data_IF_238348707899
#
_entry.id   IF_238348707899
#
_cell.length_a   1.000
_cell.length_b   1.000
_cell.length_c   1.000
_cell.angle_alpha   90.00
_cell.angle_beta   90.00
_cell.angle_gamma   90.00
#
_symmetry.space_group_name_H-M   'P 1'
#
loop_
_entity.id
_entity.type
_entity.pdbx_description
1 polymer ?
#
# COMPACT_ATOMS: atom_id res chain seq x y z
N UNK A 1 -28.05 -1.87 -35.29
CA UNK A 1 -26.99 -2.21 -36.44
C UNK A 1 -26.15 -1.33 -36.48
N UNK A 2 -25.07 -1.40 -37.22
CA UNK A 2 -23.39 -0.39 -37.52
C UNK A 2 -22.77 -0.02 -36.21
N UNK A 3 -21.84 -1.04 -36.08
CA UNK A 3 -20.11 -1.33 -37.16
C UNK A 3 -19.10 0.15 -36.29
N UNK A 4 -18.30 -0.32 -35.66
CA UNK A 4 -17.09 0.32 -34.90
C UNK A 4 -16.27 0.34 -36.55
N UNK A 5 -15.54 1.12 -36.67
CA UNK A 5 -14.16 1.29 -37.65
C UNK A 5 -13.06 1.78 -37.15
N UNK A 6 -11.90 0.97 -36.90
CA UNK A 6 -10.44 1.48 -36.57
C UNK A 6 -9.92 2.04 -37.19
N UNK A 7 -9.29 2.98 -37.14
CA UNK A 7 -8.17 3.43 -38.03
C UNK A 7 -6.94 3.37 -37.37
N UNK A 8 -5.83 2.62 -37.72
CA UNK A 8 -4.58 2.94 -36.99
C UNK A 8 -3.92 3.88 -38.27
N UNK A 9 -3.32 5.21 -37.60
CA UNK A 9 -2.85 6.16 -38.78
C UNK A 9 -0.95 5.89 -37.92
N UNK A 10 -0.14 4.80 -38.71
CA UNK A 10 1.53 5.29 -38.13
C UNK A 10 2.01 6.29 -39.21
N UNK A 11 2.80 7.19 -39.30
CA UNK A 11 3.80 7.57 -39.80
C UNK A 11 4.81 8.34 -39.80
N UNK A 12 5.84 7.85 -40.19
CA UNK A 12 7.10 8.36 -40.17
C UNK A 12 7.44 9.23 -40.92
N UNK A 13 8.09 10.14 -41.09
CA UNK A 13 8.37 10.86 -41.74
C UNK A 13 10.09 11.27 -41.42
N UNK A 14 11.23 11.14 -42.25
CA UNK A 14 12.85 11.72 -42.35
C UNK A 14 12.66 12.73 -43.60
N UNK A 15 13.24 13.65 -43.68
CA UNK A 15 14.38 14.60 -44.66
C UNK A 15 14.58 15.73 -44.51
N UNK A 16 15.74 15.77 -44.08
CA UNK A 16 16.98 16.55 -44.36
C UNK A 16 16.77 17.85 -44.87
N UNK A 17 17.15 19.17 -44.34
CA UNK A 17 18.27 19.65 -45.03
C UNK A 17 18.16 21.29 -45.24
N UNK A 18 18.52 22.25 -45.01
CA UNK A 18 19.46 23.47 -45.34
C UNK A 18 18.46 24.88 -45.78
N UNK A 19 18.49 26.08 -45.68
CA UNK A 19 19.57 26.56 -45.31
C UNK A 19 19.57 28.28 -45.01
N UNK A 20 20.24 28.76 -44.17
CA UNK A 20 20.14 30.26 -44.77
C UNK A 20 21.22 30.79 -43.71
N UNK A 21 21.99 31.92 -44.53
CA UNK A 21 23.23 32.81 -44.25
C UNK A 21 22.44 33.97 -43.27
N UNK A 22 23.45 34.48 -42.45
CA UNK A 22 23.61 36.04 -42.19
C UNK A 22 25.09 36.23 -42.15
N UNK A 23 25.75 37.34 -43.00
CA UNK A 23 26.61 37.82 -42.89
C UNK A 23 27.59 38.73 -42.09
N UNK A 24 28.78 39.29 -41.86
CA UNK A 24 29.60 40.74 -42.03
C UNK A 24 31.03 40.33 -41.91
N UNK A 25 31.93 40.20 -42.58
CA UNK A 25 32.82 41.39 -42.81
C UNK A 25 33.57 41.57 -41.36
N UNK A 26 35.41 41.00 -41.52
CA UNK A 26 36.64 41.52 -42.30
C UNK A 26 36.88 42.59 -41.00
N UNK A 27 38.10 42.03 -40.98
CA UNK A 27 39.89 42.51 -40.83
C UNK A 27 40.83 41.17 -41.34
N UNK A 28 41.68 41.77 -42.02
CA UNK A 28 43.01 40.68 -42.43
C UNK A 28 44.12 41.68 -42.42
N UNK A 29 45.38 41.05 -42.01
CA UNK A 29 46.44 40.91 -42.42
C UNK A 29 47.53 40.69 -41.41
N UNK A 30 48.88 40.45 -41.26
CA UNK A 30 49.50 39.37 -42.52
C UNK A 30 50.09 38.23 -42.20
N UNK A 31 50.22 37.29 -42.90
CA UNK A 31 51.08 36.04 -42.68
C UNK A 31 52.53 36.91 -43.15
N UNK A 32 53.57 36.30 -42.68
CA UNK A 32 54.67 35.74 -43.41
C UNK A 32 56.09 34.66 -42.86
N UNK A 33 55.95 33.57 -43.73
CA UNK A 33 56.80 32.88 -43.74
C UNK A 33 56.57 31.07 -43.99
N UNK A 34 56.34 30.93 -45.00
CA UNK A 34 56.59 29.37 -45.11
C UNK A 34 58.23 29.24 -45.16
N UNK A 35 58.43 28.15 -44.27
CA UNK A 35 59.65 26.99 -44.35
C UNK A 35 58.54 25.58 -44.91
N UNK A 36 59.43 24.54 -45.36
CA UNK A 36 58.72 23.32 -45.84
C UNK A 36 59.06 22.40 -44.95
N UNK A 37 58.26 21.26 -45.49
CA UNK A 37 58.17 19.75 -44.83
C UNK A 37 59.10 19.30 -44.46
N UNK A 38 59.90 18.55 -44.11
CA UNK A 38 60.50 16.94 -43.57
C UNK A 38 60.53 17.15 -42.20
N UNK A 39 59.80 15.47 -42.36
CA UNK A 39 60.36 14.41 -41.41
C UNK A 39 59.75 15.05 -40.28
N UNK A 40 58.37 14.36 -39.91
CA UNK A 40 57.92 13.88 -38.32
C UNK A 40 57.24 12.32 -38.46
N UNK A 41 58.15 11.16 -37.94
CA UNK A 41 57.71 9.89 -37.31
C UNK A 41 56.49 10.01 -37.08
N UNK A 42 55.89 8.56 -36.64
CA UNK A 42 54.57 8.99 -36.20
C UNK A 42 54.65 8.91 -34.32
N UNK A 43 54.20 9.61 -33.08
CA UNK A 43 54.48 9.29 -31.95
C UNK A 43 54.30 8.49 -31.76
N UNK A 44 54.95 7.55 -30.41
CA UNK A 44 54.49 6.63 -29.64
C UNK A 44 53.06 6.35 -28.76
N UNK A 45 52.39 5.67 -29.07
CA UNK A 45 50.71 5.67 -28.60
C UNK A 45 51.07 5.63 -27.66
N UNK A 46 49.92 6.40 -26.31
CA UNK A 46 49.71 7.21 -24.68
C UNK A 46 49.77 5.53 -24.33
N UNK A 47 50.70 5.00 -23.74
CA UNK A 47 50.81 4.13 -22.46
C UNK A 47 49.53 4.16 -21.42
N UNK A 48 48.31 3.56 -21.28
CA UNK A 48 47.83 3.24 -20.39
C UNK A 48 48.48 3.34 -18.90
N UNK A 49 47.34 3.89 -17.94
CA UNK A 49 48.14 3.62 -16.63
C UNK A 49 48.40 2.57 -15.92
N UNK A 50 49.51 1.93 -15.19
CA UNK A 50 49.32 0.45 -14.54
C UNK A 50 48.02 0.50 -13.58
N UNK A 51 47.86 -0.77 -14.44
CA UNK A 51 46.32 -1.47 -13.26
C UNK A 51 46.74 -1.49 -12.11
N UNK A 52 46.23 -1.71 -11.26
CA UNK A 52 47.01 -2.70 -9.88
C UNK A 52 46.63 -4.05 -10.10
N UNK A 53 47.71 -4.67 -9.83
CA UNK A 53 47.91 -6.27 -10.34
C UNK A 53 47.06 -7.01 -9.30
N UNK A 54 46.55 -7.97 -9.50
CA UNK A 54 45.67 -8.58 -9.04
C UNK A 54 46.54 -9.60 -8.26
N UNK A 55 45.98 -10.04 -6.87
CA UNK A 55 47.22 -10.48 -6.02
C UNK A 55 47.70 -12.09 -5.99
N UNK A 56 48.54 -12.60 -5.71
CA UNK A 56 48.70 -13.97 -6.19
C UNK A 56 48.17 -15.40 -6.31
N UNK A 57 47.06 -14.89 -5.08
CA UNK A 57 45.70 -15.71 -4.88
C UNK A 57 44.91 -15.33 -4.09
N UNK A 58 43.47 -14.38 -4.74
CA UNK A 58 42.45 -13.85 -4.01
C UNK A 58 41.73 -14.65 -2.73
N UNK A 59 42.34 -16.69 -3.15
CA UNK A 59 41.45 -17.09 -2.20
C UNK A 59 42.08 -17.50 -1.03
N UNK A 60 43.38 -17.69 -0.84
CA UNK A 60 44.06 -17.73 0.37
C UNK A 60 44.13 -16.39 1.28
N UNK A 61 43.71 -15.06 0.05
CA UNK A 61 43.64 -14.07 1.34
C UNK A 61 42.93 -13.94 1.93
N UNK A 62 41.39 -13.84 1.24
CA UNK A 62 40.10 -14.04 2.01
C UNK A 62 40.54 -14.92 3.32
N UNK A 63 40.87 -16.43 3.29
CA UNK A 63 40.53 -17.28 4.16
C UNK A 63 41.91 -16.69 5.29
N UNK A 64 43.05 -16.11 4.81
CA UNK A 64 43.88 -15.47 5.69
C UNK A 64 43.38 -14.75 6.98
N UNK A 65 42.13 -13.56 6.54
CA UNK A 65 41.49 -12.53 6.96
C UNK A 65 41.11 -12.88 8.44
N UNK A 66 41.42 -12.10 9.19
CA UNK A 66 41.14 -12.63 10.60
C UNK A 66 39.82 -11.66 11.16
N UNK A 67 39.58 -10.45 10.54
CA UNK A 67 39.06 -9.88 10.91
C UNK A 67 37.56 -9.54 9.90
N UNK A 68 36.79 -8.36 10.14
CA UNK A 68 35.45 -8.12 8.88
C UNK A 68 36.38 -6.66 8.43
N UNK A 69 37.22 -5.72 9.29
CA UNK A 69 37.52 -5.14 8.72
C UNK A 69 38.97 -5.13 7.43
N UNK A 70 39.49 -6.35 7.99
CA UNK A 70 40.20 -6.62 6.47
C UNK A 70 39.65 -7.30 5.34
N UNK A 71 38.65 -7.98 5.49
CA UNK A 71 37.84 -8.65 4.50
C UNK A 71 37.49 -7.25 3.98
N UNK A 72 37.09 -6.23 4.50
CA UNK A 72 36.11 -5.15 4.10
C UNK A 72 37.68 -4.18 3.03
N UNK A 73 38.82 -4.00 3.20
CA UNK A 73 39.65 -3.68 2.76
C UNK A 73 39.74 -4.55 1.40
N UNK A 74 39.75 -6.06 1.72
CA UNK A 74 40.28 -6.68 0.29
C UNK A 74 38.91 -6.82 -0.91
N UNK A 75 37.72 -6.50 -0.43
CA UNK A 75 36.18 -6.41 -0.76
C UNK A 75 36.54 -4.97 -1.72
N UNK A 76 36.83 -3.98 -0.69
CA UNK A 76 36.92 -2.73 -1.99
C UNK A 76 38.06 -2.66 -2.74
N UNK A 77 39.36 -3.31 -2.58
CA UNK A 77 40.52 -3.32 -3.17
C UNK A 77 39.99 -4.51 -4.64
N UNK A 78 38.91 -5.68 -4.45
CA UNK A 78 38.60 -6.39 -5.79
C UNK A 78 37.48 -5.67 -6.67
N UNK A 79 36.73 -4.84 -5.90
CA UNK A 79 35.70 -3.91 -6.73
C UNK A 79 36.60 -2.84 -7.60
N UNK A 80 37.36 -2.34 -7.06
CA UNK A 80 38.25 -1.59 -7.95
C UNK A 80 38.74 -1.84 -9.37
N UNK A 81 39.18 -3.10 -9.38
CA UNK A 81 39.85 -4.13 -10.06
C UNK A 81 38.61 -4.83 -10.63
N UNK A 82 37.22 -4.67 -10.70
CA UNK A 82 36.07 -5.13 -11.08
C UNK A 82 36.33 -6.83 -11.29
N UNK A 83 37.23 -7.37 -10.14
CA UNK A 83 36.59 -8.73 -9.88
C UNK A 83 35.49 -9.19 -8.79
N UNK A 84 34.57 -8.79 -8.70
CA UNK A 84 33.65 -9.58 -8.68
C UNK A 84 32.92 -10.68 -8.30
N UNK A 85 33.83 -11.75 -8.67
CA UNK A 85 33.32 -13.04 -7.69
C UNK A 85 34.58 -13.49 -6.78
N UNK A 86 35.83 -12.28 -6.70
CA UNK A 86 36.59 -12.13 -5.13
C UNK A 86 35.96 -11.54 -4.04
N UNK A 87 35.40 -10.63 -4.34
CA UNK A 87 34.91 -9.30 -3.95
C UNK A 87 33.37 -9.96 -2.85
N UNK A 88 32.75 -10.69 -3.62
CA UNK A 88 31.69 -11.78 -3.40
C UNK A 88 32.08 -12.75 -2.41
N UNK A 89 33.35 -13.39 -2.91
CA UNK A 89 33.65 -14.31 -2.00
C UNK A 89 33.89 -13.76 -0.59
N UNK A 90 34.81 -12.17 -0.71
CA UNK A 90 34.85 -11.29 0.88
C UNK A 90 34.17 -11.37 1.48
N UNK A 91 32.66 -11.03 1.03
CA UNK A 91 31.61 -10.69 1.57
C UNK A 91 31.00 -12.15 2.46
N UNK A 92 30.93 -13.11 1.82
CA UNK A 92 30.43 -14.84 1.83
C UNK A 92 31.43 -14.55 3.47
N UNK A 93 32.62 -14.80 3.74
CA UNK A 93 33.31 -14.51 4.70
C UNK A 93 33.10 -14.23 5.60
N UNK A 94 32.57 -12.42 5.37
CA UNK A 94 32.65 -11.43 6.29
C UNK A 94 30.75 -12.12 6.62
N UNK A 95 30.10 -12.58 6.58
CA UNK A 95 28.70 -12.95 6.58
C UNK A 95 28.76 -14.09 7.69
N UNK A 96 30.00 -15.00 7.42
CA UNK A 96 30.21 -15.99 7.74
C UNK A 96 30.80 -15.44 9.65
N UNK A 97 31.82 -14.66 9.88
CA UNK A 97 31.67 -13.97 10.62
C UNK A 97 30.84 -13.29 11.62
N UNK A 98 30.18 -11.84 11.14
CA UNK A 98 29.53 -11.77 11.89
C UNK A 98 28.21 -10.92 11.04
N UNK A 99 27.39 -11.88 10.62
CA UNK A 99 25.85 -11.75 9.79
C UNK A 99 25.02 -10.31 10.25
N UNK A 100 24.94 -9.42 9.11
CA UNK A 100 24.01 -8.04 9.16
C UNK A 100 23.50 -8.31 8.04
N UNK A 101 22.35 -7.10 8.33
CA UNK A 101 21.19 -6.73 7.19
C UNK A 101 22.00 -5.92 6.15
N UNK A 102 23.18 -5.48 6.48
CA UNK A 102 24.35 -4.72 5.86
C UNK A 102 25.02 -5.49 4.67
N UNK A 103 25.89 -6.30 5.09
CA UNK A 103 26.04 -7.54 3.93
C UNK A 103 25.37 -8.26 3.36
N UNK A 104 24.44 -8.45 3.84
CA UNK A 104 23.44 -9.15 3.01
C UNK A 104 22.87 -8.32 1.63
N UNK A 105 22.67 -6.96 1.93
CA UNK A 105 22.71 -6.47 0.80
C UNK A 105 23.72 -5.81 0.27
N UNK A 106 25.14 -5.42 0.42
CA UNK A 106 26.45 -5.55 -0.26
C UNK A 106 26.41 -6.83 -1.32
N UNK A 107 26.00 -8.31 -0.47
CA UNK A 107 25.97 -9.12 -1.34
C UNK A 107 25.42 -9.28 -2.39
N UNK A 108 24.02 -8.45 -2.36
CA UNK A 108 23.09 -8.70 -3.58
C UNK A 108 24.00 -7.70 -4.63
N UNK A 109 24.34 -6.31 -4.06
CA UNK A 109 25.06 -5.47 -4.99
C UNK A 109 26.28 -5.56 -5.68
N UNK A 110 26.70 -6.34 -4.86
CA UNK A 110 28.13 -7.05 -5.86
C UNK A 110 27.79 -7.87 -6.91
N UNK A 111 26.64 -9.00 -6.91
CA UNK A 111 26.12 -9.78 -7.62
C UNK A 111 25.30 -9.19 -8.97
N UNK A 112 24.65 -8.04 -8.31
CA UNK A 112 24.11 -7.00 -9.53
C UNK A 112 24.59 -6.36 -9.90
N UNK A 113 26.07 -5.97 -10.07
CA UNK A 113 27.06 -5.19 -10.89
C UNK A 113 27.90 -6.26 -11.84
N UNK A 114 28.32 -7.54 -10.99
CA UNK A 114 28.20 -8.44 -12.16
C UNK A 114 27.76 -8.45 -13.04
N UNK A 115 26.48 -8.79 -12.61
CA UNK A 115 25.42 -8.93 -13.85
C UNK A 115 25.16 -7.74 -14.71
N UNK A 116 25.91 -6.93 -14.41
CA UNK A 116 25.56 -5.72 -15.56
C UNK A 116 26.64 -5.70 -16.22
N UNK A 117 27.76 -6.10 -15.42
CA UNK A 117 29.23 -6.05 -16.10
C UNK A 117 29.12 -7.06 -17.33
N UNK A 118 28.65 -8.77 -17.12
CA UNK A 118 28.33 -9.45 -17.78
C UNK A 118 27.30 -9.04 -19.37
N UNK A 119 26.20 -8.15 -18.47
CA UNK A 119 25.79 -7.64 -20.07
C UNK A 119 26.13 -6.33 -20.85
N UNK A 120 27.49 -5.55 -20.12
CA UNK A 120 28.21 -5.15 -21.10
C UNK A 120 28.76 -5.99 -21.82
N UNK A 121 29.92 -6.85 -21.67
CA UNK A 121 30.53 -7.60 -21.99
C UNK A 121 29.94 -8.40 -23.23
N UNK A 122 28.58 -9.45 -22.86
CA UNK A 122 27.46 -9.56 -24.06
C UNK A 122 27.38 -8.61 -25.07
N UNK A 123 27.17 -7.37 -24.38
CA UNK A 123 26.94 -6.34 -26.29
C UNK A 123 28.20 -5.71 -27.02
N UNK A 124 29.11 -6.01 -26.23
CA UNK A 124 30.67 -5.47 -26.81
C UNK A 124 30.98 -7.21 -28.06
N UNK A 125 30.26 -8.21 -27.38
CA UNK A 125 30.81 -9.45 -28.22
C UNK A 125 29.96 -9.47 -28.94
N UNK A 126 28.57 -8.94 -28.97
CA UNK A 126 27.30 -8.95 -30.11
C UNK A 126 27.81 -7.75 -31.09
N UNK A 127 28.15 -6.99 -31.07
CA UNK A 127 28.36 -5.75 -31.63
C UNK A 127 30.14 -6.16 -32.72
N UNK A 128 31.02 -6.88 -31.68
CA UNK A 128 32.34 -7.20 -32.74
C UNK A 128 31.60 -8.46 -33.58
N UNK A 129 30.78 -9.54 -32.94
CA UNK A 129 30.21 -10.38 -34.09
C UNK A 129 29.77 -10.19 -35.59
N UNK A 130 28.52 -9.33 -35.02
CA UNK A 130 27.99 -8.69 -35.80
C UNK A 130 28.43 -8.30 -37.47
N UNK A 131 29.95 -7.35 -37.52
CA UNK A 131 30.54 -7.56 -38.40
C UNK A 131 30.97 -8.57 -39.16
N UNK A 132 31.38 -9.87 -38.12
CA UNK A 132 31.79 -10.84 -38.87
C UNK A 132 30.99 -11.87 -39.69
N UNK A 133 29.89 -11.80 -39.14
CA UNK A 133 28.83 -12.54 -39.60
C UNK A 133 27.83 -12.40 -41.27
N UNK A 134 28.17 -13.45 -41.92
CA UNK A 134 27.88 -13.73 -43.22
C UNK A 134 26.40 -13.21 -43.07
N UNK A 135 25.48 -14.09 -42.46
CA UNK A 135 23.91 -13.65 -42.69
C UNK A 135 23.42 -13.46 -41.19
N UNK A 136 23.55 -12.11 -41.39
CA UNK A 136 23.26 -11.31 -40.05
C UNK A 136 21.02 -11.32 -39.54
N UNK A 137 20.62 -11.60 -40.41
CA UNK A 137 18.92 -11.75 -39.96
C UNK A 137 19.26 -12.84 -39.58
N UNK A 138 19.08 -14.07 -39.70
CA UNK A 138 19.84 -15.34 -38.86
C UNK A 138 20.05 -15.23 -37.84
N UNK A 139 21.29 -14.75 -37.90
CA UNK A 139 21.83 -14.65 -36.35
C UNK A 139 21.20 -13.77 -35.69
N UNK A 140 20.22 -12.58 -35.42
CA UNK A 140 19.75 -11.47 -34.78
C UNK A 140 18.02 -12.42 -34.35
N UNK A 141 17.45 -13.26 -35.36
CA UNK A 141 16.59 -14.03 -35.07
C UNK A 141 16.92 -15.06 -34.08
N UNK A 142 18.25 -15.76 -33.92
CA UNK A 142 18.28 -16.86 -33.18
C UNK A 142 18.75 -16.31 -31.47
N UNK A 143 19.42 -15.18 -31.98
CA UNK A 143 19.28 -14.09 -30.42
C UNK A 143 18.30 -14.11 -29.91
N UNK A 144 17.32 -13.46 -30.68
CA UNK A 144 16.26 -13.07 -30.03
C UNK A 144 15.48 -14.19 -29.08
N UNK A 145 15.86 -15.52 -30.05
CA UNK A 145 14.57 -16.61 -29.24
C UNK A 145 15.44 -17.35 -28.30
N UNK A 146 16.78 -16.98 -28.10
CA UNK A 146 17.89 -16.97 -26.97
C UNK A 146 17.39 -16.34 -25.97
N UNK A 147 17.51 -14.80 -25.78
CA UNK A 147 16.63 -14.31 -24.98
C UNK A 147 15.64 -14.33 -24.19
N UNK A 148 14.83 -14.41 -25.40
CA UNK A 148 13.44 -14.76 -24.91
C UNK A 148 13.30 -15.89 -23.89
N UNK A 149 13.76 -16.88 -24.30
CA UNK A 149 13.86 -18.49 -24.01
C UNK A 149 14.34 -18.12 -22.11
N UNK A 150 15.73 -17.15 -22.42
CA UNK A 150 16.32 -17.29 -20.88
C UNK A 150 16.00 -17.11 -19.60
N UNK A 151 14.43 -15.94 -19.90
CA UNK A 151 13.50 -16.03 -18.77
C UNK A 151 14.15 -15.17 -17.51
N UNK A 152 15.28 -14.13 -18.01
CA UNK A 152 15.91 -13.27 -17.04
C UNK A 152 14.69 -12.73 -16.08
N UNK A 153 15.07 -12.81 -14.69
CA UNK A 153 14.44 -11.77 -14.27
C UNK A 153 14.41 -12.01 -12.84
N UNK A 154 14.23 -10.82 -12.20
CA UNK A 154 14.97 -10.43 -10.68
C UNK A 154 13.67 -10.28 -9.73
N UNK A 155 13.48 -11.49 -9.13
CA UNK A 155 12.26 -11.59 -8.06
C UNK A 155 12.60 -10.80 -6.47
N UNK A 156 12.26 -9.57 -6.23
CA UNK A 156 12.27 -9.30 -4.97
C UNK A 156 11.32 -10.14 -4.10
N UNK A 157 12.11 -10.89 -3.05
CA UNK A 157 10.82 -11.45 -2.32
C UNK A 157 10.36 -10.72 -1.54
N UNK A 158 8.87 -11.19 -1.44
CA UNK A 158 7.83 -9.91 -0.42
C UNK A 158 8.34 -10.04 0.45
N UNK A 159 7.95 -9.21 1.46
CA UNK A 159 7.99 -8.77 2.58
C UNK A 159 7.09 -8.67 3.29
N UNK A 160 6.13 -9.45 4.32
CA UNK A 160 4.76 -8.96 5.10
C UNK A 160 4.73 -8.18 6.11
N UNK A 161 4.31 -7.41 6.30
CA UNK A 161 3.99 -6.63 7.15
C UNK A 161 2.99 -6.76 8.39
N UNK A 162 3.77 -8.03 8.59
CA UNK A 162 3.70 -8.57 10.22
C UNK A 162 5.05 -9.48 10.25
N UNK A 163 4.84 -8.97 11.55
CA UNK A 163 6.30 -10.62 12.17
C UNK A 163 5.24 -11.80 12.61
N UNK A 164 4.60 -12.18 13.03
CA UNK A 164 4.00 -13.00 13.84
C UNK A 164 2.72 -13.57 13.05
N UNK A 165 1.93 -14.72 13.27
CA UNK A 165 0.57 -15.32 12.93
C UNK A 165 -0.27 -14.76 13.70
N UNK A 166 0.00 -14.38 14.91
CA UNK A 166 -0.58 -13.25 16.05
C UNK A 166 -1.19 -12.30 15.15
N UNK A 167 -0.36 -11.51 14.72
CA UNK A 167 -0.64 -9.98 14.18
C UNK A 167 -1.44 -9.79 12.90
N UNK A 168 -1.82 -10.68 12.29
CA UNK A 168 -2.52 -11.10 11.43
C UNK A 168 -3.77 -11.22 11.63
N UNK A 169 -4.78 -10.07 10.82
CA UNK A 169 -6.19 -10.19 11.17
C UNK A 169 -6.67 -11.27 11.04
N UNK A 170 -7.95 -11.54 12.06
CA UNK A 170 -8.52 -12.64 11.37
C UNK A 170 -9.60 -12.09 10.33
N UNK A 171 -10.12 -10.49 10.49
CA UNK A 171 -11.50 -9.98 10.19
C UNK A 171 -10.91 -8.75 9.43
N UNK A 172 -11.52 -8.83 8.37
CA UNK A 172 -10.69 -7.03 7.18
C UNK A 172 -11.31 -6.00 7.85
N UNK A 173 -12.83 -6.30 8.11
CA UNK A 173 -13.67 -4.81 8.35
C UNK A 173 -14.61 -4.98 9.81
N UNK A 174 -14.16 -4.31 10.79
CA UNK A 174 -15.20 -4.23 12.02
C UNK A 174 -16.20 -3.23 11.88
N UNK A 175 -17.15 -3.15 12.78
CA UNK A 175 -18.05 -2.60 12.54
C UNK A 175 -18.21 -0.64 12.50
N UNK A 176 -16.85 -0.29 13.19
CA UNK A 176 -16.56 0.60 13.35
C UNK A 176 -15.88 1.27 11.87
N UNK A 177 -15.27 0.71 10.99
CA UNK A 177 -15.03 0.84 9.75
C UNK A 177 -16.32 0.66 8.97
N UNK A 178 -17.14 0.62 9.18
CA UNK A 178 -18.87 0.67 8.20
C UNK A 178 -19.41 1.58 7.82
N UNK A 179 -18.82 2.79 8.76
CA UNK A 179 -19.30 4.04 9.45
C UNK A 179 -18.18 5.21 9.02
N UNK A 180 -17.16 5.00 8.67
CA UNK A 180 -15.76 5.61 8.58
C UNK A 180 -16.04 7.00 7.05
N UNK A 181 -16.06 7.64 7.02
CA UNK A 181 -16.67 8.69 5.92
C UNK A 181 -16.02 9.42 5.63
N UNK A 182 -15.70 9.85 4.79
CA UNK A 182 -15.31 11.32 4.05
C UNK A 182 -16.42 12.11 3.28
N UNK A 183 -16.46 13.32 3.48
CA UNK A 183 -17.69 14.06 2.53
C UNK A 183 -17.00 15.12 1.83
N UNK A 184 -17.58 14.66 0.30
CA UNK A 184 -17.02 15.57 -0.88
C UNK A 184 -18.13 16.26 -1.33
N UNK A 185 -18.64 16.96 -0.97
CA UNK A 185 -19.87 17.93 -1.28
C UNK A 185 -20.69 18.08 -2.32
N UNK A 186 -21.21 16.61 -2.71
CA UNK A 186 -22.02 15.83 -3.59
C UNK A 186 -22.59 14.41 -3.23
N UNK A 187 -23.85 14.77 -2.95
CA UNK A 187 -24.97 14.26 -2.81
C UNK A 187 -24.64 12.28 -2.75
N UNK A 188 -23.53 12.00 -3.24
CA UNK A 188 -23.46 10.20 -3.59
C UNK A 188 -22.65 9.75 -3.38
N UNK A 189 -21.42 10.70 -2.40
CA UNK A 189 -19.71 9.69 -1.92
C UNK A 189 -19.84 10.16 -0.66
N UNK A 190 -20.54 9.07 0.34
CA UNK A 190 -19.74 8.45 1.57
C UNK A 190 -18.99 7.32 1.55
N UNK A 191 -17.98 7.40 1.55
CA UNK A 191 -16.62 6.61 1.38
C UNK A 191 -16.49 6.21 2.46
N UNK A 192 -17.38 4.60 2.68
CA UNK A 192 -16.91 4.05 3.87
C UNK A 192 -15.91 3.04 3.87
N UNK A 193 -15.40 2.90 5.06
CA UNK A 193 -13.74 2.09 5.29
C UNK A 193 -12.58 2.34 5.11
N UNK A 194 -12.00 3.08 5.22
CA UNK A 194 -11.24 4.17 4.68
C UNK A 194 -10.28 3.72 5.65
N UNK A 195 -10.16 3.23 6.72
CA UNK A 195 -9.04 2.89 7.38
C UNK A 195 -8.54 1.36 8.02
N UNK A 196 -7.87 0.71 8.15
CA UNK A 196 -7.45 0.05 8.44
C UNK A 196 -6.03 -0.51 9.34
N UNK A 197 -5.78 -1.82 9.88
CA UNK A 197 -4.39 -1.53 10.67
C UNK A 197 -4.17 -2.91 10.58
N UNK A 198 -2.26 -3.51 10.70
CA UNK A 198 -2.42 -5.32 11.03
C UNK A 198 -0.92 -4.56 11.29
N UNK A 199 -0.24 -5.27 12.36
CA UNK A 199 0.87 -5.22 13.21
C UNK A 199 1.25 -3.86 13.56
N UNK A 200 2.05 -3.26 12.57
CA UNK A 200 2.47 -2.19 13.14
C UNK A 200 2.25 -0.76 12.12
N UNK A 201 1.84 -1.51 10.83
CA UNK A 201 1.27 -0.78 10.15
C UNK A 201 -0.85 -0.10 9.97
N UNK A 202 -0.86 0.90 9.58
CA UNK A 202 -2.07 1.29 9.47
C UNK A 202 -2.21 1.71 7.75
N UNK A 203 -3.35 1.57 7.17
CA UNK A 203 -3.74 1.60 5.64
C UNK A 203 -5.08 2.40 5.82
N UNK A 204 -4.98 3.58 4.76
CA UNK A 204 -6.00 4.42 4.74
C UNK A 204 -6.08 5.08 3.43
N UNK A 205 -7.20 5.71 3.07
CA UNK A 205 -8.01 6.09 1.68
C UNK A 205 -7.07 7.43 2.20
N UNK A 206 -6.32 8.10 1.26
CA UNK A 206 -5.67 9.75 1.34
C UNK A 206 -6.53 10.67 0.34
N UNK A 207 -7.40 11.12 1.22
CA UNK A 207 -8.73 12.04 0.96
C UNK A 207 -8.16 13.21 -0.44
N UNK A 208 -7.06 13.94 0.14
CA UNK A 208 -6.75 14.52 -0.47
C UNK A 208 -5.41 14.44 -2.11
N UNK A 209 -5.45 13.04 -1.91
CA UNK A 209 -4.82 12.25 -3.30
C UNK A 209 -5.96 11.27 -4.03
N UNK A 210 -7.07 12.11 -4.20
CA UNK A 210 -7.79 11.03 -4.70
C UNK A 210 -8.49 9.98 -4.32
N UNK A 211 -8.53 9.67 -2.74
CA UNK A 211 -8.31 8.36 -2.17
C UNK A 211 -7.60 7.53 -2.30
N UNK A 212 -6.72 7.67 -2.28
CA UNK A 212 -5.44 6.64 -2.99
C UNK A 212 -5.03 5.76 -1.89
N UNK A 213 -5.08 4.71 -1.98
CA UNK A 213 -4.17 3.94 -1.20
C UNK A 213 -3.19 4.02 -0.30
N UNK A 214 -2.49 4.45 1.13
CA UNK A 214 -1.24 4.87 1.19
C UNK A 214 -0.93 3.66 2.44
N UNK A 215 -0.15 3.42 3.30
CA UNK A 215 0.30 2.61 4.24
C UNK A 215 0.93 3.68 4.97
N UNK A 216 1.24 4.12 5.98
CA UNK A 216 2.43 4.34 7.37
C UNK A 216 2.61 3.61 8.05
N UNK A 217 3.39 3.51 9.45
CA UNK A 217 3.44 3.16 10.52
C UNK A 217 2.75 3.65 11.70
N UNK A 218 2.17 2.85 12.72
CA UNK A 218 1.47 3.44 13.61
C UNK A 218 1.91 4.91 14.25
N UNK A 219 3.50 5.31 14.07
CA UNK A 219 4.22 6.48 14.63
C UNK A 219 4.24 7.60 13.38
N UNK A 220 3.51 6.83 12.20
CA UNK A 220 3.41 8.11 11.02
C UNK A 220 4.67 8.21 10.58
N UNK A 221 5.90 7.40 10.44
CA UNK A 221 6.33 6.96 9.87
C UNK A 221 6.23 6.13 8.80
N UNK A 222 7.73 6.12 7.43
CA UNK A 222 7.25 5.41 6.75
C UNK A 222 5.97 5.38 5.64
N UNK A 223 5.48 6.62 5.46
CA UNK A 223 3.85 6.93 4.62
C UNK A 223 4.60 7.02 3.30
N UNK A 224 3.66 5.80 2.73
CA UNK A 224 4.09 5.68 1.49
C UNK A 224 2.67 5.30 0.78
N UNK A 225 2.60 5.68 -0.87
CA UNK A 225 1.51 5.07 -1.63
C UNK A 225 1.79 3.47 -1.60
N UNK A 226 0.42 2.63 -1.67
CA UNK A 226 0.46 1.29 -2.04
C UNK A 226 -0.01 1.57 -3.54
N UNK A 227 -1.43 1.96 -3.74
CA UNK A 227 -1.82 2.23 -4.91
C UNK A 227 -2.43 3.37 -5.32
N UNK A 228 -2.82 4.34 -6.23
CA UNK A 228 -3.21 5.34 -7.48
C UNK A 228 -4.68 4.99 -7.09
N UNK A 229 -5.74 3.79 -6.89
CA UNK A 229 -6.86 3.81 -6.91
C UNK A 229 -7.91 4.51 -5.83
N UNK A 230 -8.82 4.81 -6.34
CA UNK A 230 -10.08 5.51 -5.51
C UNK A 230 -10.49 4.08 -4.70
N UNK A 231 -10.16 4.12 -3.42
CA UNK A 231 -10.13 2.81 -2.47
C UNK A 231 -11.33 3.10 -1.54
N UNK A 232 -12.06 2.14 -1.43
CA UNK A 232 -13.34 1.69 -0.05
C UNK A 232 -13.35 0.76 0.48
N UNK A 233 -13.95 0.49 1.43
CA UNK A 233 -13.79 -0.83 2.56
C UNK A 233 -12.27 -1.55 2.76
N UNK A 234 -11.25 -1.07 2.92
CA UNK A 234 -10.19 -1.51 2.78
C UNK A 234 -10.24 -2.40 4.05
N UNK A 235 -9.80 -3.91 3.64
CA UNK A 235 -9.46 -4.68 4.41
C UNK A 235 -8.70 -5.96 4.42
N UNK A 236 -7.63 -5.54 5.79
CA UNK A 236 -6.21 -6.36 5.40
C UNK A 236 -6.13 -7.24 6.18
N UNK A 237 -5.96 -8.44 5.65
CA UNK A 237 -5.75 -9.85 5.57
C UNK A 237 -4.27 -10.46 5.35
N UNK A 238 -3.20 -10.13 6.10
CA UNK A 238 -2.02 -10.94 6.22
C UNK A 238 -1.39 -10.37 5.38
N UNK A 239 -0.97 -10.55 4.29
CA UNK A 239 0.03 -10.04 2.73
C UNK A 239 -1.27 -9.42 1.92
N UNK A 240 -2.59 -9.28 2.00
CA UNK A 240 -3.31 -8.62 1.30
C UNK A 240 -4.58 -7.61 1.66
N UNK A 241 -4.60 -6.78 0.83
CA UNK A 241 -5.69 -5.61 0.76
C UNK A 241 -6.60 -5.60 0.13
N UNK A 242 -8.39 -5.58 0.52
CA UNK A 242 -8.96 -6.23 -0.30
C UNK A 242 -9.90 -4.69 0.27
N UNK A 243 -10.40 -4.40 -1.57
CA UNK A 243 -10.96 -3.24 -1.22
C UNK A 243 -11.59 -2.92 -2.95
N UNK A 244 -13.07 -1.87 -2.31
CA UNK A 244 -13.79 -1.49 -3.65
C UNK A 244 -13.29 -0.39 -4.60
N UNK A 245 -13.07 -0.36 -5.58
CA UNK A 245 -12.53 0.56 -6.58
C UNK A 245 -13.79 1.32 -6.89
N UNK A 246 -13.64 2.57 -6.16
CA UNK A 246 -15.17 3.47 -6.44
C UNK A 246 -15.17 3.90 -8.33
N UNK A 247 -13.30 4.36 -8.44
CA UNK A 247 -12.79 5.09 -10.14
C UNK A 247 -13.82 3.91 -11.23
N UNK A 248 -13.90 2.79 -10.65
CA UNK A 248 -14.17 1.88 -11.62
C UNK A 248 -15.44 1.14 -11.99
N UNK A 249 -16.76 1.98 -10.82
CA UNK A 249 -18.24 1.49 -11.05
C UNK A 249 -18.66 0.23 -9.90
N UNK A 250 -17.12 0.22 -8.51
CA UNK A 250 -17.43 -0.39 -7.84
C UNK A 250 -16.90 -2.00 -7.56
N UNK A 251 -15.72 -2.49 -8.63
CA UNK A 251 -15.78 -3.77 -8.26
C UNK A 251 -14.59 -4.03 -7.19
N UNK A 252 -14.63 -5.02 -7.13
CA UNK A 252 -13.85 -5.86 -6.36
C UNK A 252 -12.33 -6.01 -6.35
N UNK A 253 -11.38 -5.70 -5.68
CA UNK A 253 -9.98 -5.91 -5.90
C UNK A 253 -9.46 -6.44 -4.19
N UNK A 254 -8.14 -7.04 -4.89
CA UNK A 254 -7.08 -7.46 -3.95
C UNK A 254 -5.75 -6.84 -4.32
N UNK A 255 -4.43 -6.83 -3.94
CA UNK A 255 -3.72 -6.02 -3.75
C UNK A 255 -2.64 -6.38 -3.07
N UNK A 256 -1.76 -7.04 -3.01
CA UNK A 256 -0.23 -6.98 -1.60
C UNK A 256 0.21 -6.00 -1.15
N UNK A 257 0.46 -5.98 0.20
CA UNK A 257 0.59 -4.54 0.97
C UNK A 257 1.69 -3.87 0.58
N UNK A 258 2.51 -4.20 -0.14
CA UNK A 258 3.50 -3.79 -0.75
C UNK A 258 3.16 -2.85 -2.29
N UNK A 259 1.85 -3.12 -2.50
CA UNK A 259 1.64 -2.98 -4.03
C UNK A 259 1.81 -3.57 -4.99
N UNK A 260 2.25 -4.98 -5.07
CA UNK A 260 2.14 -5.62 -6.09
C UNK A 260 1.03 -6.73 -6.55
N UNK A 261 0.82 -7.44 -7.27
CA UNK A 261 -0.11 -8.45 -8.04
C UNK A 261 -1.74 -7.76 -7.39
N UNK A 262 -1.74 -6.66 -7.82
CA UNK A 262 -3.01 -6.21 -8.07
C UNK A 262 -3.92 -6.88 -8.63
N UNK A 263 -4.98 -7.87 -8.23
CA UNK A 263 -5.84 -8.55 -9.03
C UNK A 263 -7.60 -8.17 -8.66
N UNK A 264 -8.10 -8.00 -10.48
CA UNK A 264 -9.82 -7.81 -9.96
C UNK A 264 -10.74 -9.16 -9.19
N UNK A 265 -11.05 -9.42 -8.45
CA UNK A 265 -11.43 -10.35 -8.00
C UNK A 265 -13.39 -10.60 -8.92
N UNK A 266 -13.63 -9.67 -8.27
CA UNK A 266 -15.13 -9.76 -8.90
C UNK A 266 -15.61 -8.67 -10.02
N UNK A 267 -16.38 -8.22 -10.89
CA UNK A 267 -16.74 -6.83 -11.56
C UNK A 267 -17.99 -6.62 -10.66
N UNK A 268 -18.81 -7.54 -9.98
CA UNK A 268 -20.17 -6.73 -9.10
C UNK A 268 -19.73 -5.47 -8.91
N UNK A 269 -20.92 -4.56 -8.48
CA UNK A 269 -20.61 -3.51 -7.56
C UNK A 269 -21.05 -3.79 -6.65
N UNK A 270 -19.92 -3.62 -5.62
CA UNK A 270 -20.18 -3.74 -4.32
C UNK A 270 -20.57 -2.62 -3.33
N UNK A 271 -21.53 -2.77 -2.76
CA UNK A 271 -22.04 -2.09 -1.61
C UNK A 271 -21.19 -1.92 -0.32
N UNK A 272 -20.86 -3.16 0.37
CA UNK A 272 -20.07 -3.35 1.33
C UNK A 272 -19.27 -4.62 1.27
N UNK A 273 -18.19 -4.44 1.82
CA UNK A 273 -16.96 -5.21 1.96
C UNK A 273 -16.59 -5.96 3.26
N UNK A 274 -16.87 -7.20 3.54
CA UNK A 274 -15.77 -7.72 4.70
C UNK A 274 -15.46 -9.12 4.38
N UNK A 275 -13.84 -9.62 4.63
CA UNK A 275 -13.35 -10.17 4.51
C UNK A 275 -12.74 -11.20 6.17
N UNK A 276 -13.33 -12.96 6.47
CA UNK A 276 -13.56 -13.40 7.45
C UNK A 276 -12.80 -14.89 7.14
N UNK A 277 -11.93 -15.21 8.18
CA UNK A 277 -11.31 -16.66 7.23
C UNK A 277 -10.67 -16.33 5.47
N UNK A 278 -11.25 -17.88 5.32
CA UNK A 278 -10.98 -17.39 3.56
C UNK A 278 -12.03 -17.22 2.84
N UNK A 279 -12.90 -16.25 3.14
CA UNK A 279 -14.08 -15.93 1.96
C UNK A 279 -14.32 -13.91 2.33
N UNK A 280 -14.84 -13.71 1.51
CA UNK A 280 -15.02 -12.16 0.89
C UNK A 280 -16.53 -12.36 0.39
N UNK A 281 -16.92 -11.85 1.91
CA UNK A 281 -18.00 -11.39 1.87
C UNK A 281 -18.58 -10.04 1.43
N UNK A 282 -19.95 -9.57 0.51
CA UNK A 282 -19.77 -8.64 0.04
C UNK A 282 -21.22 -8.02 -0.42
N UNK A 283 -21.49 -7.02 -0.35
CA UNK A 283 -22.88 -6.59 -0.53
C UNK A 283 -23.07 -6.33 -2.02
N UNK A 284 -24.41 -7.44 -2.87
CA UNK A 284 -23.99 -7.09 -3.96
C UNK A 284 -25.06 -5.91 -4.99
N UNK A 285 -25.00 -4.59 -5.13
CA UNK A 285 -25.94 -3.87 -5.46
C UNK A 285 -26.89 -4.04 -6.41
N UNK A 286 -25.91 -4.71 -7.91
CA UNK A 286 -26.84 -5.55 -9.18
C UNK A 286 -27.63 -6.54 -8.59
N UNK A 287 -27.35 -7.30 -7.57
CA UNK A 287 -28.60 -8.15 -6.81
C UNK A 287 -29.45 -7.94 -6.15
N UNK A 288 -29.61 -6.87 -6.21
CA UNK A 288 -30.81 -5.93 -5.16
C UNK A 288 -30.10 -5.73 -3.93
N UNK A 289 -28.75 -6.06 -3.37
CA UNK A 289 -28.11 -6.07 -2.06
C UNK A 289 -28.01 -6.73 -1.39
N UNK A 290 -28.58 -7.93 -2.13
CA UNK A 290 -27.90 -9.35 -1.72
C UNK A 290 -26.34 -9.61 -1.48
N UNK A 291 -26.39 -10.88 0.17
CA UNK A 291 -24.48 -10.65 0.40
C UNK A 291 -24.40 -12.47 -0.54
N UNK A 292 -23.50 -11.70 -0.86
CA UNK A 292 -22.69 -12.85 -1.87
C UNK A 292 -21.40 -13.19 -0.75
N UNK A 293 -21.15 -14.44 -1.44
CA UNK A 293 -19.00 -14.39 -1.07
C UNK A 293 -18.50 -14.82 -1.79
N UNK A 294 -17.53 -15.16 -1.90
CA UNK A 294 -16.28 -15.47 -2.80
C UNK A 294 -15.18 -16.46 -1.79
N UNK A 295 -14.23 -16.84 -2.22
CA UNK A 295 -13.09 -17.48 -1.53
C UNK A 295 -12.19 -16.46 -1.81
N UNK A 296 -11.18 -16.12 -0.88
CA UNK A 296 -10.26 -14.91 -1.23
C UNK A 296 -9.10 -15.12 -2.07
N UNK A 297 -8.92 -15.83 -2.96
CA UNK A 297 -8.65 -16.05 -4.45
C UNK A 297 -9.62 -15.26 -5.46
N UNK A 298 -11.08 -15.40 -4.87
CA UNK A 298 -11.82 -14.96 -6.05
C UNK A 298 -12.94 -16.22 -6.70
N UNK A 299 -12.54 -17.29 -6.14
CA UNK A 299 -12.80 -18.36 -6.64
C UNK A 299 -14.36 -18.36 -6.07
N UNK A 300 -15.38 -19.74 -6.29
CA UNK A 300 -16.60 -19.99 -5.46
C UNK A 300 -17.31 -18.85 -5.16
N UNK A 301 -17.73 -17.60 -6.20
CA UNK A 301 -18.73 -16.54 -5.72
C UNK A 301 -20.07 -17.31 -5.98
N UNK A 302 -20.79 -16.76 -4.82
CA UNK A 302 -22.19 -17.49 -5.00
C UNK A 302 -23.29 -16.74 -3.92
N UNK A 303 -24.63 -16.65 -4.14
CA UNK A 303 -25.41 -16.12 -3.30
C UNK A 303 -24.85 -16.58 -1.54
N UNK A 304 -25.17 -15.70 -0.64
CA UNK A 304 -25.13 -16.04 0.99
C UNK A 304 -26.33 -16.05 1.61
N UNK A 305 -26.37 -14.58 1.46
CA UNK A 305 -27.47 -14.32 2.02
C UNK A 305 -28.79 -12.98 1.92
N UNK A 306 -29.71 -12.87 2.39
CA UNK A 306 -30.53 -12.20 2.16
C UNK A 306 -29.84 -10.61 1.99
N UNK A 307 -30.37 -9.30 1.39
CA UNK A 307 -30.45 -8.34 1.64
C UNK A 307 -29.75 -7.92 2.47
N UNK A 308 -28.87 -6.66 2.30
CA UNK A 308 -28.60 -6.40 3.70
C UNK A 308 -27.82 -4.60 3.40
N UNK A 309 -27.64 -3.71 4.45
CA UNK A 309 -27.01 -2.38 4.07
C UNK A 309 -26.03 -2.11 4.42
N UNK A 310 -25.05 -3.12 5.26
CA UNK A 310 -23.68 -3.24 5.80
C UNK A 310 -23.52 -4.96 6.11
N UNK A 311 -22.25 -4.90 5.95
CA UNK A 311 -21.76 -6.34 6.35
C UNK A 311 -20.00 -6.14 7.23
N UNK A 312 -19.64 -6.69 8.42
CA UNK A 312 -18.76 -6.42 8.65
C UNK A 312 -18.60 -7.91 9.96
N UNK A 313 -17.47 -7.67 10.46
CA UNK A 313 -17.09 -8.98 11.45
C UNK A 313 -16.16 -8.89 12.73
N UNK A 314 -16.27 -9.00 13.97
CA UNK A 314 -15.96 -9.22 15.55
C UNK A 314 -14.42 -10.42 15.17
N UNK A 315 -14.05 -10.92 13.86
CA UNK A 315 -13.50 -11.98 13.91
C UNK A 315 -13.73 -13.83 14.64
N UNK A 316 -15.41 -13.58 14.71
CA UNK A 316 -15.42 -14.82 15.00
C UNK A 316 -17.02 -15.29 14.04
N UNK A 317 -17.76 -13.98 13.99
CA UNK A 317 -19.26 -14.02 13.20
C UNK A 317 -19.34 -12.56 12.18
N UNK A 318 -19.76 -13.17 11.13
CA UNK A 318 -20.10 -12.17 10.08
C UNK A 318 -21.92 -11.58 11.12
N UNK A 319 -21.38 -9.83 10.54
CA UNK A 319 -22.82 -9.21 11.17
C UNK A 319 -23.30 -8.35 9.64
N UNK A 320 -24.84 -8.48 9.56
CA UNK A 320 -25.10 -7.46 9.07
C UNK A 320 -26.50 -6.87 9.28
N UNK A 321 -26.31 -5.82 8.36
CA UNK A 321 -27.89 -5.00 9.63
C UNK A 321 -28.95 -4.87 7.49
N UNK A 322 -30.28 -5.39 8.21
CA UNK A 322 -31.33 -5.47 7.21
C UNK A 322 -31.47 -3.88 6.45
N UNK A 323 -32.32 -4.11 5.39
CA UNK A 323 -32.32 -2.62 4.51
C UNK A 323 -33.68 -1.76 5.16
N UNK A 324 -34.81 -1.90 6.12
CA UNK A 324 -35.40 -1.34 6.99
C UNK A 324 -35.43 -1.91 8.38
N UNK A 325 -35.72 -0.52 8.67
CA UNK A 325 -35.54 -0.57 10.22
C UNK A 325 -34.52 -1.07 11.19
N UNK A 326 -34.24 -1.20 11.80
CA UNK A 326 -32.88 -1.49 12.96
C UNK A 326 -33.57 -3.07 13.46
N UNK A 327 -32.72 -3.83 11.98
CA UNK A 327 -32.06 -5.06 11.89
C UNK A 327 -30.96 -5.27 12.58
N UNK A 328 -30.22 -6.06 13.09
CA UNK A 328 -28.66 -6.41 12.98
C UNK A 328 -28.82 -8.10 13.59
N UNK A 329 -28.33 -8.55 12.79
CA UNK A 329 -28.16 -10.35 13.09
C UNK A 329 -26.56 -10.69 12.27
N UNK A 330 -26.42 -11.67 13.59
CA UNK A 330 -25.25 -12.21 13.17
C UNK A 330 -25.23 -13.86 12.22
N UNK A 331 -24.58 -14.08 11.33
CA UNK A 331 -24.51 -15.67 11.08
C UNK A 331 -22.87 -15.77 11.23
N UNK A 332 -23.13 -17.29 11.79
CA UNK A 332 -22.22 -18.05 11.90
C UNK A 332 -21.56 -18.69 10.34
N UNK A 333 -20.18 -18.44 10.09
CA UNK A 333 -20.48 -18.09 8.56
C UNK A 333 -20.19 -19.88 8.05
N UNK A 334 -19.88 -20.69 9.10
CA UNK A 334 -19.83 -22.07 8.20
C UNK A 334 -20.93 -22.90 8.56
N UNK A 335 -21.90 -22.97 9.26
CA UNK A 335 -23.49 -23.21 9.05
C UNK A 335 -24.71 -22.47 8.35
N UNK A 336 -24.03 -20.66 8.22
CA UNK A 336 -24.80 -20.29 8.12
C UNK A 336 -26.44 -19.75 9.15
N UNK A 337 -25.94 -20.34 10.40
CA UNK A 337 -26.83 -20.24 11.12
C UNK A 337 -27.44 -18.32 11.19
N UNK A 338 -28.30 -17.98 11.55
CA UNK A 338 -28.19 -16.84 11.70
C UNK A 338 -29.43 -16.65 13.11
N UNK A 339 -28.38 -15.83 13.46
CA UNK A 339 -29.16 -15.16 15.25
C UNK A 339 -29.09 -14.00 14.97
N UNK A 340 -30.21 -13.29 15.24
CA UNK A 340 -31.39 -11.54 15.42
C UNK A 340 -31.05 -11.38 16.58
N UNK A 341 -30.21 -9.90 16.64
CA UNK A 341 -29.34 -9.59 18.21
C UNK A 341 -30.37 -8.49 17.95
N UNK A 342 -30.99 -7.25 17.38
CA UNK A 342 -31.94 -6.18 17.67
C UNK A 342 -32.96 -6.40 16.24
N UNK A 343 -34.11 -6.16 16.43
CA UNK A 343 -35.14 -6.23 15.88
C UNK A 343 -35.67 -5.59 16.50
N UNK A 344 -35.55 -3.71 15.74
CA UNK A 344 -36.75 -2.75 16.52
C UNK A 344 -36.94 -2.27 14.93
N UNK A 345 -38.32 -1.10 15.46
CA UNK A 345 -39.45 -0.58 14.51
C UNK A 345 -38.87 0.97 14.44
N UNK A 346 -37.69 1.36 15.40
CA UNK A 346 -37.05 2.24 15.60
C UNK A 346 -35.65 2.51 14.52
N UNK A 347 -35.35 3.71 13.76
CA UNK A 347 -33.88 3.63 13.36
C UNK A 347 -32.80 3.65 14.17
N UNK A 348 -31.80 3.15 14.12
CA UNK A 348 -30.56 2.78 14.46
C UNK A 348 -29.77 3.39 13.89
N UNK A 349 -28.67 4.09 14.36
CA UNK A 349 -27.60 4.74 13.35
C UNK A 349 -26.01 4.18 14.01
N UNK A 350 -25.06 4.29 13.22
CA UNK A 350 -23.64 4.09 13.87
C UNK A 350 -23.66 2.52 15.25
N UNK A 351 -23.59 1.59 14.55
CA UNK A 351 -23.42 0.06 15.45
C UNK A 351 -22.11 0.08 15.70
N UNK A 352 -21.36 -0.30 17.06
CA UNK A 352 -20.56 -1.06 17.60
C UNK A 352 -20.65 -2.35 17.81
N UNK A 353 -20.33 -3.17 17.94
CA UNK A 353 -20.06 -4.43 18.03
C UNK A 353 -19.11 -4.57 19.21
N UNK A 354 -18.76 -4.24 20.31
CA UNK A 354 -18.14 -4.70 21.58
C UNK A 354 -18.24 -6.65 21.86
N UNK A 355 -17.07 -6.34 22.65
CA UNK A 355 -16.56 -8.12 23.39
C UNK A 355 -17.74 -8.48 24.15
N UNK A 356 -18.35 -7.30 24.71
CA UNK A 356 -19.55 -7.62 26.17
C UNK A 356 -21.04 -7.07 24.97
N UNK A 357 -21.18 -5.99 24.31
CA UNK A 357 -22.55 -5.83 24.57
C UNK A 357 -22.35 -5.32 22.49
N UNK A 358 -23.38 -4.91 21.99
CA UNK A 358 -23.87 -3.81 21.00
C UNK A 358 -24.34 -2.32 21.63
N UNK A 359 -23.04 -1.75 20.80
CA UNK A 359 -23.42 -0.15 21.43
C UNK A 359 -24.17 0.39 19.89
N UNK A 360 -24.98 1.37 20.36
CA UNK A 360 -25.75 2.32 18.89
C UNK A 360 -25.81 3.48 19.19
N UNK A 361 -26.34 4.20 18.12
CA UNK A 361 -26.99 5.63 18.53
C UNK A 361 -28.08 5.68 18.02
N UNK A 362 -28.64 6.53 18.85
CA UNK A 362 -30.20 6.79 18.64
C UNK A 362 -30.55 8.37 18.68
N UNK A 363 -31.50 8.86 18.11
CA UNK A 363 -32.53 10.07 18.21
C UNK A 363 -33.29 10.51 19.47
N UNK A 364 -33.78 9.43 19.89
CA UNK A 364 -33.84 9.65 21.51
C UNK A 364 -33.54 10.21 21.90
N UNK A 365 -34.17 11.28 22.92
CA UNK A 365 -33.23 11.84 23.74
C UNK A 365 -32.69 12.99 23.93
N UNK A 366 -31.52 13.33 22.13
CA UNK A 366 -31.14 13.87 21.65
C UNK A 366 -29.48 13.17 22.01
N UNK A 367 -29.72 12.75 20.69
CA UNK A 367 -28.24 11.68 20.11
C UNK A 367 -28.00 10.93 21.03
N UNK A 368 -28.14 9.92 21.53
CA UNK A 368 -28.15 9.25 22.73
C UNK A 368 -27.00 7.82 22.09
N UNK A 369 -26.49 7.42 23.07
CA UNK A 369 -25.13 6.10 22.77
C UNK A 369 -26.16 4.97 23.89
N UNK A 370 -26.39 3.70 23.66
CA UNK A 370 -27.29 2.72 23.91
C UNK A 370 -26.47 1.84 23.45
N UNK A 371 -26.65 1.09 24.84
CA UNK A 371 -25.54 -0.26 24.84
C UNK A 371 -26.39 -1.40 25.09
N UNK A 372 -26.53 -2.39 24.44
CA UNK A 372 -27.20 -3.67 24.67
C UNK A 372 -26.39 -5.34 25.07
N UNK A 373 -26.22 -5.18 26.52
CA UNK A 373 -25.72 -6.34 26.57
C UNK A 373 -25.73 -7.40 26.27
N UNK A 374 -24.93 -8.63 25.41
CA UNK A 374 -25.16 -10.02 25.32
C UNK A 374 -25.56 -10.72 26.42
N UNK A 375 -25.58 -10.42 27.30
CA UNK A 375 -25.72 -11.47 28.66
C UNK A 375 -27.47 -11.26 28.86
N UNK A 376 -28.06 -9.87 28.75
CA UNK A 376 -29.12 -9.83 29.81
C UNK A 376 -30.29 -9.42 28.52
N UNK A 377 -29.33 -8.87 26.96
CA UNK A 377 -30.48 -8.46 25.81
C UNK A 377 -31.08 -7.04 26.47
N UNK A 378 -31.20 -6.62 27.47
CA UNK A 378 -31.68 -5.20 28.09
C UNK A 378 -31.27 -4.21 27.82
N UNK A 379 -31.69 -3.12 26.60
CA UNK A 379 -30.97 -1.67 26.35
C UNK A 379 -30.85 -1.04 27.74
N UNK A 380 -29.81 -0.12 28.02
CA UNK A 380 -29.70 1.20 28.75
C UNK A 380 -28.87 2.17 27.87
N UNK A 381 -29.54 3.62 28.10
CA UNK A 381 -28.45 4.58 27.88
C UNK A 381 -27.40 4.71 28.39
N UNK A 382 -26.44 5.08 27.82
CA UNK A 382 -25.29 5.05 28.37
C UNK A 382 -24.35 6.67 28.16
N UNK A 383 -24.63 6.98 27.49
CA UNK A 383 -24.39 8.55 27.66
C UNK A 383 -25.25 9.57 26.19
N UNK A 384 -25.34 10.76 26.71
CA UNK A 384 -26.24 11.43 26.17
C UNK A 384 -25.93 12.67 25.70
N UNK A 385 -25.70 12.91 24.63
CA UNK A 385 -25.26 13.79 23.77
C UNK A 385 -25.87 15.47 24.08
N UNK A 386 -25.13 16.57 24.48
CA UNK A 386 -25.84 17.73 24.35
C UNK A 386 -26.25 18.18 23.05
N UNK A 387 -25.33 18.13 22.06
CA UNK A 387 -24.83 18.19 20.76
C UNK A 387 -25.40 16.97 20.01
N UNK A 388 -24.55 17.34 18.49
CA UNK A 388 -24.38 16.01 17.61
C UNK A 388 -23.22 15.65 17.52
N UNK A 389 -23.69 13.97 17.58
CA UNK A 389 -22.52 13.32 16.84
C UNK A 389 -22.42 12.73 15.94
N UNK A 390 -21.40 13.50 15.07
CA UNK A 390 -20.93 12.45 14.05
C UNK A 390 -20.39 11.31 13.71
N UNK A 391 -19.47 10.38 14.86
CA UNK A 391 -19.22 9.16 14.50
C UNK A 391 -18.17 9.28 16.33
N UNK A 392 -18.68 7.47 16.62
CA UNK A 392 -17.87 7.02 17.67
C UNK A 392 -17.68 5.63 17.87
N UNK A 393 -16.47 5.66 19.05
CA UNK A 393 -16.52 4.15 19.35
C UNK A 393 -15.75 3.90 20.62
N UNK A 394 -16.11 2.93 20.74
CA UNK A 394 -15.92 2.31 22.68
C UNK A 394 -14.36 1.25 22.13
N UNK A 395 -13.79 2.13 22.96
CA UNK A 395 -12.48 1.45 23.45
C UNK A 395 -12.52 1.01 25.00
N UNK A 396 -12.92 -0.22 24.97
CA UNK A 396 -12.51 -0.65 26.27
C UNK A 396 -13.38 -0.03 27.27
N UNK A 397 -13.52 0.68 28.42
CA UNK A 397 -14.42 1.76 29.08
C UNK A 397 -14.62 2.75 28.34
N UNK A 398 -13.85 3.01 27.36
CA UNK A 398 -13.91 4.48 27.21
C UNK A 398 -14.77 4.64 25.36
N UNK A 399 -15.64 5.54 25.47
CA UNK A 399 -16.52 6.19 24.75
C UNK A 399 -15.56 7.53 24.10
N UNK A 400 -14.75 7.39 22.90
CA UNK A 400 -14.51 8.07 22.14
C UNK A 400 -15.63 8.42 20.79
N UNK A 401 -15.73 9.74 21.43
CA UNK A 401 -16.70 10.45 19.63
C UNK A 401 -16.52 11.82 19.40
N UNK A 402 -17.17 12.05 18.57
CA UNK A 402 -16.81 13.85 17.70
C UNK A 402 -18.41 14.02 18.01
N UNK A 403 -18.17 15.20 18.58
CA UNK A 403 -18.84 16.12 19.14
C UNK A 403 -19.63 17.42 18.24
N UNK A 404 -20.20 17.74 18.17
CA UNK A 404 -20.61 19.40 17.89
C UNK A 404 -21.71 19.93 18.68
N UNK A 405 -21.30 20.93 19.48
CA UNK A 405 -21.87 21.39 20.59
C UNK A 405 -23.04 22.26 20.09
N UNK A 406 -24.01 22.73 20.98
CA UNK A 406 -25.20 23.76 20.69
C UNK A 406 -24.88 24.92 20.23
N UNK A 407 -22.99 24.99 20.44
CA UNK A 407 -23.18 26.74 19.76
C UNK A 407 -21.85 26.43 18.41
N UNK A 408 -22.10 25.05 17.90
CA UNK A 408 -21.68 24.82 17.01
C UNK A 408 -20.33 24.44 17.02
N UNK A 409 -19.46 24.71 18.14
CA UNK A 409 -18.13 24.54 18.46
C UNK A 409 -17.88 22.52 18.36
N UNK A 410 -17.06 22.32 17.45
CA UNK A 410 -16.47 20.80 17.13
C UNK A 410 -15.67 20.47 18.04
N UNK A 411 -14.95 19.28 18.42
CA UNK A 411 -14.30 18.48 19.36
C UNK A 411 -14.74 16.99 19.18
N UNK A 412 -13.47 16.24 19.47
CA UNK A 412 -13.39 14.79 20.07
C UNK A 412 -13.32 14.98 21.37
N UNK A 413 -14.21 13.95 21.61
CA UNK A 413 -14.70 14.01 23.69
C UNK A 413 -13.54 12.76 24.02
N UNK A 414 -13.60 12.30 25.08
CA UNK A 414 -13.05 11.14 25.46
C UNK A 414 -13.99 11.28 26.95
N UNK A 415 -14.89 10.01 27.01
CA UNK A 415 -16.00 9.73 28.33
C UNK A 415 -15.57 8.59 28.60
N UNK A 416 -15.74 8.09 30.10
CA UNK A 416 -15.15 7.35 30.82
C UNK A 416 -17.05 6.87 30.78
N UNK A 417 -17.31 5.83 30.70
CA UNK A 417 -18.45 5.19 30.60
C UNK A 417 -18.59 4.48 32.03
N UNK A 418 -17.27 4.10 32.78
CA UNK A 418 -17.69 3.63 34.62
C UNK A 418 -17.81 4.75 35.22
N UNK A 419 -17.00 5.79 35.49
CA UNK A 419 -17.51 6.52 36.03
C UNK A 419 -18.38 7.83 35.83
N UNK A 420 -18.87 7.76 34.49
CA UNK A 420 -20.04 8.65 33.86
C UNK A 420 -19.44 10.16 33.78
N UNK A 421 -18.19 10.34 33.45
CA UNK A 421 -17.38 11.62 33.24
C UNK A 421 -16.41 11.66 32.21
N UNK A 422 -16.32 13.34 31.51
CA UNK A 422 -15.68 13.24 30.84
C UNK A 422 -14.52 13.52 31.12
N UNK A 423 -13.35 12.96 30.51
CA UNK A 423 -12.41 12.83 30.87
C UNK A 423 -11.39 14.39 29.89
N UNK A 424 -11.59 13.81 29.06
CA UNK A 424 -10.51 15.17 27.66
C UNK A 424 -11.75 15.71 26.91
N UNK A 425 -11.17 16.42 26.33
CA UNK A 425 -11.88 17.41 25.02
C UNK A 425 -11.16 18.17 24.14
N UNK A 426 -10.65 17.26 23.01
CA UNK A 426 -9.70 18.14 22.02
C UNK A 426 -10.89 18.87 21.34
N UNK A 427 -10.48 20.14 21.20
CA UNK A 427 -11.18 21.11 20.65
C UNK A 427 -10.71 21.61 19.38
N UNK A 428 -11.50 22.33 18.40
CA UNK A 428 -11.21 22.22 17.26
C UNK A 428 -11.06 21.32 16.42
N UNK A 429 -11.51 19.97 16.79
CA UNK A 429 -11.47 18.61 15.92
C UNK A 429 -12.37 18.15 15.20
N UNK A 430 -12.85 17.89 14.65
CA UNK A 430 -14.02 17.05 13.99
C UNK A 430 -13.71 15.87 13.25
N UNK A 431 -14.65 14.86 12.96
CA UNK A 431 -14.47 13.74 12.79
C UNK A 431 -15.70 12.53 12.68
N UNK A 432 -16.25 12.26 10.68
CA UNK A 432 -16.37 11.27 10.82
C UNK A 432 -16.20 10.01 10.63
N UNK A 433 -15.01 9.80 11.33
CA UNK A 433 -13.55 8.67 11.11
C UNK A 433 -13.33 8.21 12.40
N UNK A 434 -13.41 8.16 13.29
CA UNK A 434 -12.66 8.06 14.45
C UNK A 434 -12.68 6.23 14.19
N UNK A 435 -11.35 5.62 14.36
CA UNK A 435 -10.54 4.31 14.88
C UNK A 435 -10.23 3.65 15.20
N UNK A 436 -10.32 2.50 15.61
CA UNK A 436 -9.47 1.73 16.44
C UNK A 436 -8.42 0.60 15.91
N UNK A 437 -6.74 1.10 15.66
CA UNK A 437 -6.13 0.23 15.25
C UNK A 437 -5.54 -1.03 15.58
N UNK A 438 -4.76 -2.03 15.60
CA UNK A 438 -4.72 -3.69 15.93
C UNK A 438 -4.06 -3.47 17.46
N UNK A 439 -3.13 -2.44 17.63
CA UNK A 439 -2.35 -2.05 19.28
C UNK A 439 -3.41 -1.29 20.37
N UNK A 440 -5.12 -1.64 19.80
CA UNK A 440 -5.93 -0.73 20.66
C UNK A 440 -5.77 1.13 20.64
N UNK A 441 -4.51 1.67 20.04
CA UNK A 441 -4.61 2.87 19.46
C UNK A 441 -5.80 3.59 19.39
N UNK A 442 -6.38 4.65 19.56
CA UNK A 442 -7.42 5.23 18.87
C UNK A 442 -6.66 6.77 17.54
N UNK A 443 -7.34 6.39 16.43
CA UNK A 443 -7.53 7.19 15.66
C UNK A 443 -8.60 8.08 15.09
N UNK A 444 -8.54 9.39 14.80
CA UNK A 444 -9.17 10.07 13.39
C UNK A 444 -8.80 10.71 12.43
N UNK A 445 -9.96 10.75 11.27
CA UNK A 445 -9.56 11.75 10.74
C UNK A 445 -9.99 12.94 10.58
N UNK A 446 -9.29 14.03 10.79
CA UNK A 446 -9.70 15.23 11.25
C UNK A 446 -9.82 16.16 10.06
N UNK A 447 -11.28 16.50 10.06
CA UNK A 447 -11.98 17.36 9.13
C UNK A 447 -11.34 18.76 8.57
N UNK A 448 -11.01 19.40 9.72
CA UNK A 448 -10.27 20.65 9.62
C UNK A 448 -8.72 20.93 9.30
N UNK A 449 -8.58 19.59 9.15
CA UNK A 449 -7.03 19.13 8.36
C UNK A 449 -7.18 18.64 7.12
N UNK A 450 -8.11 18.58 6.33
CA UNK A 450 -8.49 17.30 4.81
C UNK A 450 -8.23 16.52 5.62
N UNK A 451 -8.76 15.73 6.32
CA UNK A 451 -8.94 14.85 6.91
C UNK A 451 -7.94 13.65 7.27
N UNK A 452 -6.38 14.67 7.62
CA UNK A 452 -5.40 13.98 7.98
C UNK A 452 -5.63 13.12 9.39
N UNK A 453 -5.07 11.94 9.73
CA UNK A 453 -5.13 11.19 10.80
C UNK A 453 -4.56 11.62 11.57
N UNK A 454 -4.98 11.64 12.88
CA UNK A 454 -4.42 11.73 14.44
C UNK A 454 -4.55 10.69 15.01
N UNK A 455 -3.96 10.36 16.02
CA UNK A 455 -3.72 9.52 17.44
C UNK A 455 -4.17 10.40 18.26
N UNK A 456 -4.37 9.67 19.09
CA UNK A 456 -5.16 10.23 20.52
C UNK A 456 -4.32 9.70 21.15
N UNK A 457 -3.52 10.10 22.44
CA UNK A 457 -3.09 9.62 23.89
C UNK A 457 -4.10 9.99 25.06
N UNK A 458 -5.20 8.63 24.76
CA UNK A 458 -6.14 8.28 26.28
C UNK A 458 -5.44 8.67 27.41
N UNK A 459 -4.24 9.13 27.72
CA UNK A 459 -4.07 9.44 29.20
C UNK A 459 -3.66 11.01 29.44
N UNK A 460 -3.49 11.64 28.10
CA UNK A 460 -3.23 13.01 28.02
C UNK A 460 -4.63 13.84 27.62
N UNK A 461 -5.30 13.09 26.91
CA UNK A 461 -6.40 14.12 26.11
C UNK A 461 -5.89 14.88 24.92
N UNK A 462 -3.97 14.71 24.50
CA UNK A 462 -3.38 15.02 22.95
C UNK A 462 -4.09 14.21 22.01
N UNK A 463 -3.69 14.69 21.21
CA UNK A 463 -3.64 14.32 19.35
C UNK A 463 -2.45 14.79 19.07
N UNK A 464 -1.83 13.80 18.14
CA UNK A 464 -1.06 14.02 17.37
C UNK A 464 -1.09 13.53 16.07
N UNK A 465 -0.60 14.72 14.84
CA UNK A 465 -0.88 14.12 13.57
C UNK A 465 0.17 13.18 12.79
N UNK A 466 -0.54 11.94 12.13
CA UNK A 466 -0.01 10.76 11.50
C UNK A 466 0.90 10.95 10.11
N UNK A 467 -0.33 11.62 9.86
CA UNK A 467 -0.27 11.41 7.94
C UNK A 467 0.08 12.78 7.41
#
# INVERSE_FOLDING_TARGET
MRRSLFVLIVISLALCLTSCSISKNVHVSPIPGETPISDLTPAPSPELPDTPTLPDDPGELIKAALSVDELEALKESFLEQEDYPSALAAVERMIELEPSDDLYLQRAEIQILAIEKNYDLLNAILEQDIERITNAAAYKKKLTELYENAGLRLIIPFVPDYLSEDEINKAGNFSVNTYTYFWKGSEDSSDAGVFSSQGEWIYFAESSEGFSLRKAKLDGSDNRMVCSDWVANINVIGEWIYYVNRGEGNPIYRIRTDGTDRTMLSPDACGGLCVLGDYVYYINLGAGGEIYRMKTDGSLQEPYSKPASAVFSDGEYLYFTGPEAAHIARIEPDSGEIKVLIDSEQRIYRVQIAQDAVYYETDRNGMAIVRIPFESGESEEVYLSEGKLSSFVIAGSLLIASERAPDESESVIIYDLNATDLLYEIKGASSDSVCVASDGGVYFGNYFDNDKFYRIDLNTGTAEKIT
#
